data_IF_552533673868
#
_entry.id   IF_552533673868
#
_cell.length_a   1.000
_cell.length_b   1.000
_cell.length_c   1.000
_cell.angle_alpha   90.00
_cell.angle_beta   90.00
_cell.angle_gamma   90.00
#
_symmetry.space_group_name_H-M   'P 1'
#
loop_
_entity.id
_entity.type
_entity.pdbx_description
1 polymer ?
#
# COMPACT_ATOMS: atom_id res chain seq x y z
N UNK A 1 7.90 2.94 10.36
CA UNK A 1 7.94 2.99 9.03
C UNK A 1 7.49 4.29 8.65
N UNK A 2 6.10 4.14 8.48
CA UNK A 2 5.23 5.91 8.39
C UNK A 2 5.89 7.03 8.66
N UNK A 3 6.30 6.94 10.30
CA UNK A 3 6.88 7.68 10.76
C UNK A 3 8.07 8.15 10.31
N UNK A 4 8.83 7.39 9.95
CA UNK A 4 9.82 7.54 9.57
C UNK A 4 10.16 8.23 7.94
N UNK A 5 9.32 7.67 7.21
CA UNK A 5 9.72 8.76 5.61
C UNK A 5 8.78 9.63 5.98
N UNK A 6 8.31 10.69 7.08
CA UNK A 6 7.07 11.25 6.68
C UNK A 6 7.32 12.98 6.31
N UNK A 7 9.10 12.69 6.63
CA UNK A 7 10.06 13.71 5.72
C UNK A 7 10.79 13.99 4.80
N UNK A 8 10.53 12.82 4.26
CA UNK A 8 11.16 12.42 2.21
C UNK A 8 9.82 13.15 1.23
N UNK A 9 10.70 13.49 0.35
CA UNK A 9 9.45 13.37 -0.88
C UNK A 9 8.58 12.66 -0.93
N UNK A 10 7.46 12.72 -1.59
CA UNK A 10 6.47 12.05 -2.23
C UNK A 10 6.83 10.67 -2.65
N UNK A 11 7.77 10.66 -3.52
CA UNK A 11 8.25 9.75 -4.68
C UNK A 11 8.88 8.52 -3.85
N UNK A 12 9.73 9.18 -2.75
CA UNK A 12 10.55 8.40 -1.89
C UNK A 12 10.06 7.28 -0.62
N UNK A 13 8.70 8.35 -0.10
CA UNK A 13 8.07 7.98 0.86
C UNK A 13 7.05 6.64 -0.10
N UNK A 14 6.48 6.71 -1.39
CA UNK A 14 5.70 5.76 -1.91
C UNK A 14 6.69 4.72 -2.37
N UNK A 15 7.97 4.91 -2.54
CA UNK A 15 9.21 3.81 -2.74
C UNK A 15 9.49 3.16 -1.38
N UNK A 16 9.17 3.53 -0.43
CA UNK A 16 9.35 3.01 0.96
C UNK A 16 8.18 2.30 1.16
N UNK A 17 7.35 2.64 1.15
CA UNK A 17 5.39 2.07 1.17
C UNK A 17 5.53 1.15 0.85
N UNK A 18 5.77 0.79 -0.52
CA UNK A 18 6.18 -0.18 -1.49
C UNK A 18 6.86 -1.10 -1.42
N UNK A 19 7.36 -0.61 -0.75
CA UNK A 19 9.07 -1.94 -0.45
C UNK A 19 8.24 -3.00 0.81
N UNK A 20 7.70 -2.06 1.90
CA UNK A 20 6.46 -2.75 2.33
C UNK A 20 5.78 -3.44 2.05
N UNK A 21 4.97 -3.12 1.06
CA UNK A 21 3.91 -3.52 1.19
C UNK A 21 4.24 -4.92 0.20
N UNK A 22 4.93 -5.03 -0.70
CA UNK A 22 5.43 -6.09 -1.63
C UNK A 22 6.06 -7.21 -0.52
N UNK A 23 6.91 -6.85 0.92
CA UNK A 23 7.11 -7.90 1.37
C UNK A 23 5.97 -8.79 1.83
N UNK A 24 4.98 -7.95 2.31
CA UNK A 24 3.90 -7.95 2.79
C UNK A 24 3.34 -9.10 2.13
N UNK A 25 3.15 -8.49 0.88
CA UNK A 25 2.10 -9.36 -0.37
C UNK A 25 2.99 -10.69 -0.83
N UNK A 26 4.83 -10.37 -0.62
CA UNK A 26 5.44 -12.25 -0.81
C UNK A 26 5.05 -12.95 0.07
N UNK A 27 4.71 -12.80 1.47
CA UNK A 27 4.45 -13.01 2.56
C UNK A 27 3.12 -14.02 2.96
N UNK A 28 1.96 -12.97 2.26
CA UNK A 28 0.49 -13.18 2.55
C UNK A 28 -0.19 -13.56 1.43
N UNK A 29 0.24 -13.29 0.70
CA UNK A 29 -0.40 -13.44 -0.74
C UNK A 29 -0.81 -14.65 -0.99
N UNK A 30 -1.40 -15.44 -0.41
CA UNK A 30 -2.15 -16.71 -0.76
C UNK A 30 -3.60 -17.12 -0.43
N UNK A 31 -3.61 -17.96 -1.49
CA UNK A 31 -5.25 -18.23 -1.91
C UNK A 31 -5.99 -18.49 -1.05
N UNK A 32 -6.92 -17.13 -0.82
CA UNK A 32 -8.25 -16.92 0.34
C UNK A 32 -7.81 -15.69 0.86
N UNK A 33 -6.67 -15.32 0.94
CA UNK A 33 -5.83 -13.88 2.13
C UNK A 33 -6.40 -12.71 1.15
N UNK A 34 -7.06 -12.60 -0.10
CA UNK A 34 -6.85 -11.27 -1.17
C UNK A 34 -7.41 -10.08 0.14
N UNK A 35 -9.00 -10.47 0.85
CA UNK A 35 -9.94 -9.40 1.14
C UNK A 35 -8.51 -8.91 2.44
N UNK A 36 -8.00 -9.68 3.00
CA UNK A 36 -7.11 -9.45 4.54
C UNK A 36 -6.30 -8.58 3.76
N UNK A 37 -5.28 -8.78 2.31
CA UNK A 37 -4.45 -7.91 1.84
C UNK A 37 -4.99 -6.68 1.68
N UNK A 38 -6.39 -6.06 0.93
CA UNK A 38 -7.13 -5.12 0.39
C UNK A 38 -7.31 -4.32 1.49
N UNK A 39 -7.92 -4.70 2.74
CA UNK A 39 -7.88 -4.25 4.26
C UNK A 39 -6.61 -3.78 4.48
N UNK A 40 -5.62 -4.11 4.60
CA UNK A 40 -4.07 -3.90 4.73
C UNK A 40 -3.77 -2.52 3.73
N UNK A 41 -3.97 -2.51 2.29
CA UNK A 41 -3.88 -1.73 1.13
C UNK A 41 -5.02 -0.15 1.70
N UNK A 42 -5.89 -0.84 1.79
CA UNK A 42 -6.83 0.63 2.21
C UNK A 42 -6.52 1.38 3.57
N UNK A 43 -5.77 0.67 4.19
CA UNK A 43 -5.47 1.35 5.95
C UNK A 43 -4.24 1.95 5.99
N UNK A 44 -3.33 1.29 4.98
CA UNK A 44 -2.00 2.14 4.19
C UNK A 44 -2.55 3.32 3.76
N UNK A 45 -3.51 3.43 3.08
CA UNK A 45 -3.74 4.63 2.00
C UNK A 45 -4.16 5.52 2.50
N UNK A 46 -5.24 5.08 3.95
CA UNK A 46 -5.59 6.25 4.92
C UNK A 46 -4.77 6.86 5.73
N UNK A 47 -3.61 6.08 6.65
CA UNK A 47 -2.93 6.36 7.03
C UNK A 47 -1.74 7.56 6.64
N UNK A 48 -1.33 6.69 5.10
CA UNK A 48 -0.70 8.01 4.41
C UNK A 48 -1.25 9.38 3.73
N UNK A 49 -2.41 9.52 3.64
CA UNK A 49 -3.51 10.62 3.53
C UNK A 49 -2.88 11.31 5.02
N UNK A 50 -3.45 10.67 6.05
CA UNK A 50 -3.36 11.57 7.51
C UNK A 50 -2.17 11.78 7.65
N UNK A 51 -1.08 11.35 7.38
CA UNK A 51 0.04 11.45 7.34
C UNK A 51 0.61 13.60 7.19
N UNK A 52 0.27 13.27 5.53
CA UNK A 52 0.75 14.04 4.55
C UNK A 52 -0.24 15.35 5.27
N UNK A 53 -1.85 15.41 5.64
CA UNK A 53 -2.36 15.90 6.25
C UNK A 53 -1.84 16.63 7.51
N UNK A 54 -1.13 15.84 8.50
CA UNK A 54 -0.32 16.21 9.52
C UNK A 54 0.75 16.94 9.05
N UNK A 55 1.81 17.15 8.04
CA UNK A 55 2.49 17.87 7.55
C UNK A 55 2.79 19.08 7.07
N UNK A 56 1.96 19.22 6.03
CA UNK A 56 1.94 20.58 5.59
C UNK A 56 0.74 21.51 6.34
N UNK A 57 1.39 23.28 6.17
CA UNK A 57 0.61 23.96 7.40
C UNK A 57 -0.36 23.99 6.35
N UNK A 58 -0.74 24.35 4.71
CA UNK A 58 -1.96 23.64 4.18
C UNK A 58 -2.41 22.26 4.13
N UNK A 59 -2.21 21.35 5.35
CA UNK A 59 -2.60 20.63 5.69
C UNK A 59 -4.29 20.26 5.64
N UNK A 60 -4.97 20.87 6.13
CA UNK A 60 -6.19 21.06 6.27
C UNK A 60 -7.10 21.69 4.80
N UNK A 61 -6.42 21.91 3.52
CA UNK A 61 -6.79 21.61 2.23
C UNK A 61 -6.71 20.85 1.35
N UNK A 62 -5.89 18.99 2.15
CA UNK A 62 -6.07 18.26 1.23
C UNK A 62 -6.70 17.19 1.28
N UNK A 63 -8.04 17.80 0.67
CA UNK A 63 -8.79 16.99 0.59
C UNK A 63 -8.80 15.27 0.24
N UNK A 64 -9.75 14.39 0.00
CA UNK A 64 -9.55 13.03 -0.51
C UNK A 64 -9.47 12.90 -2.23
N UNK A 65 -9.82 14.10 -2.53
CA UNK A 65 -9.50 14.46 -4.56
C UNK A 65 -8.43 14.78 -4.76
N UNK A 66 -7.72 15.22 -3.98
CA UNK A 66 -6.10 16.16 -4.20
C UNK A 66 -5.42 15.26 -3.61
N UNK A 67 -5.17 13.80 -2.84
CA UNK A 67 -4.55 12.33 -2.29
C UNK A 67 -4.92 12.00 -3.51
N UNK A 68 -5.91 11.51 -4.11
CA UNK A 68 -6.07 10.55 -5.27
C UNK A 68 -5.55 11.35 -6.78
N UNK A 69 -5.35 12.50 -6.94
CA UNK A 69 -4.09 12.79 -7.81
C UNK A 69 -2.94 12.68 -7.52
N UNK A 70 -2.61 13.02 -5.75
CA UNK A 70 -1.45 12.57 -6.04
C UNK A 70 -0.80 10.74 -6.07
N UNK A 71 -1.75 10.47 -5.72
CA UNK A 71 -1.61 8.14 -6.26
C UNK A 71 -1.38 7.99 -7.51
N UNK A 72 -2.29 8.69 -8.27
CA UNK A 72 -2.23 8.60 -9.29
C UNK A 72 -0.42 8.89 -9.91
N UNK A 73 -0.23 9.81 -9.94
CA UNK A 73 1.09 10.19 -9.83
C UNK A 73 2.30 9.58 -9.50
N UNK A 74 1.70 8.69 -8.20
CA UNK A 74 2.71 7.79 -7.26
C UNK A 74 2.23 6.69 -6.55
N UNK A 75 1.87 5.73 -7.17
CA UNK A 75 0.87 4.39 -7.07
C UNK A 75 1.20 4.21 -5.81
N UNK A 76 0.20 3.35 -4.66
CA UNK A 76 0.96 2.59 -4.13
C UNK A 76 0.54 1.26 -4.82
N UNK A 77 1.23 0.17 -4.41
CA UNK A 77 1.49 -1.06 -4.72
C UNK A 77 0.24 -1.98 -4.28
N UNK A 78 -0.79 -2.46 -5.54
CA UNK A 78 -2.15 -2.64 -5.45
C UNK A 78 -1.96 -4.37 -5.14
N UNK A 79 -2.69 -5.10 -4.07
CA UNK A 79 -2.42 -6.44 -3.29
C UNK A 79 -2.66 -7.06 -4.63
N UNK A 80 -1.58 -8.40 -5.39
CA UNK A 80 -2.25 -9.29 -6.19
C UNK A 80 -1.81 -10.73 -5.24
N UNK A 81 -2.34 -11.64 -5.32
CA UNK A 81 -1.82 -13.05 -5.00
C UNK A 81 -0.70 -13.33 -5.78
N UNK A 82 -0.11 -14.16 -4.91
CA UNK A 82 1.30 -14.49 -5.07
C UNK A 82 1.33 -16.20 -5.85
N UNK A 83 0.50 -16.63 -4.69
CA UNK A 83 -0.06 -17.93 -5.24
C UNK A 83 -2.00 -18.47 -4.90
N UNK A 84 -2.39 -18.09 -6.36
CA UNK A 84 -3.84 -18.52 -6.05
C UNK A 84 -4.02 -19.64 -5.96
N UNK A 85 -5.30 -20.38 -5.96
CA UNK A 85 -5.88 -21.98 -5.80
C UNK A 85 -5.18 -22.99 -6.90
N UNK A 86 -5.03 -22.02 -7.84
CA UNK A 86 -4.37 -23.19 -9.17
C UNK A 86 -3.21 -23.31 -8.77
N UNK A 87 -2.13 -22.21 -8.71
CA UNK A 87 -0.79 -22.65 -8.22
C UNK A 87 -0.18 -23.42 -7.04
N UNK A 88 -1.72 -23.24 -6.07
CA UNK A 88 -1.67 -24.39 -4.75
C UNK A 88 -1.96 -26.02 -5.25
N UNK A 89 -2.90 -25.96 -6.15
CA UNK A 89 -3.41 -27.59 -6.44
C UNK A 89 -2.30 -27.69 -7.31
N UNK A 90 -1.37 -26.94 -7.97
CA UNK A 90 -0.09 -27.62 -8.66
C UNK A 90 0.99 -27.94 -7.87
N UNK A 91 1.23 -27.46 -6.87
CA UNK A 91 2.25 -28.07 -5.74
C UNK A 91 1.72 -29.25 -4.81
N UNK A 92 0.40 -29.50 -4.36
CA UNK A 92 -0.16 -30.47 -3.54
C UNK A 92 -0.40 -32.00 -4.78
N UNK A 93 0.22 -31.83 -5.94
CA UNK A 93 0.06 -33.16 -6.73
C UNK A 93 1.44 -33.29 -7.02
N UNK A 94 2.24 -32.61 -6.25
CA UNK A 94 3.87 -33.22 -6.26
C UNK A 94 4.24 -34.43 -5.05
#
# INVERSE_FOLDING_TARGET
MMRQVRHYVIRDQVSEINAALRGHYAYYGIAGNLRSLLKVYRATERYWCRMLRSRSRDGGRLTWDTFNQIKERNPLLRPKLRLPYGKLQALAVL
#
